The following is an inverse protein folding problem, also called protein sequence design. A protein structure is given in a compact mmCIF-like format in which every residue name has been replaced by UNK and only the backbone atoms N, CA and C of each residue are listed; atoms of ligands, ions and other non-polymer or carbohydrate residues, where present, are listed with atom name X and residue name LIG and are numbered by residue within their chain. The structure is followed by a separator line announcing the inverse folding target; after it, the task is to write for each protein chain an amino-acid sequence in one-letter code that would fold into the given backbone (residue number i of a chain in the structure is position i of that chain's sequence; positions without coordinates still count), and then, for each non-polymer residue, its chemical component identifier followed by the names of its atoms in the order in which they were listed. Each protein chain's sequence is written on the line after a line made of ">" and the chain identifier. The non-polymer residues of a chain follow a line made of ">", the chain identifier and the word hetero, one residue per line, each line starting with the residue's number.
data_IF_690938456713
#
_entry.id   IF_690938456713
#
_cell.length_a   1.000
_cell.length_b   1.000
_cell.length_c   1.000
_cell.angle_alpha   90.00
_cell.angle_beta   90.00
_cell.angle_gamma   90.00
#
_symmetry.space_group_name_H-M   'P 1'
#
loop_
_entity.id
_entity.type
_entity.pdbx_description
1 polymer ?
#
# COMPACT_ATOMS: atom_id res chain seq x y z
N UNK A 1 -11.20 -6.90 -1.16
CA UNK A 1 -10.80 -6.99 0.09
C UNK A 1 -9.62 -6.13 0.33
N UNK A 2 -9.43 -5.29 1.64
CA UNK A 2 -8.60 -4.39 1.41
C UNK A 2 -7.09 -4.70 2.77
N UNK A 3 -6.51 -4.29 2.25
CA UNK A 3 -5.55 -5.06 3.15
C UNK A 3 -4.12 -3.75 3.24
N UNK A 4 -3.23 -3.61 4.56
CA UNK A 4 -2.17 -3.23 4.59
C UNK A 4 -0.98 -3.42 3.17
N UNK A 5 -0.24 -2.46 2.43
CA UNK A 5 0.63 -3.16 1.40
C UNK A 5 1.83 -3.15 1.77
N UNK A 6 2.86 -3.25 1.45
CA UNK A 6 4.03 -2.94 1.84
C UNK A 6 4.32 -2.60 0.20
N UNK A 7 4.50 -1.07 -0.41
CA UNK A 7 4.80 -1.02 -1.57
C UNK A 7 6.18 -0.58 -1.83
N UNK A 8 6.82 -0.39 -2.78
CA UNK A 8 8.08 -0.37 -3.14
C UNK A 8 7.64 1.39 -3.13
N UNK A 9 8.61 2.20 -2.30
CA UNK A 9 8.46 3.61 -2.34
C UNK A 9 10.25 4.26 -2.98
N UNK A 10 10.58 5.11 -2.23
CA UNK A 10 12.05 5.85 -2.93
C UNK A 10 13.11 5.14 -2.46
N UNK A 11 13.62 4.31 -3.07
CA UNK A 11 15.19 3.52 -2.96
C UNK A 11 16.10 3.84 -2.11
N UNK A 12 16.45 5.28 -2.35
CA UNK A 12 16.83 6.19 -1.82
C UNK A 12 16.49 6.94 -0.37
N UNK A 13 15.54 6.55 -0.08
CA UNK A 13 14.83 7.30 1.02
C UNK A 13 16.04 6.33 2.52
N UNK A 14 16.08 7.75 3.11
CA UNK A 14 17.45 7.21 4.05
C UNK A 14 16.23 6.80 5.60
N UNK A 15 14.96 6.43 5.09
CA UNK A 15 14.38 6.44 6.20
C UNK A 15 13.43 5.64 5.60
N UNK A 16 13.40 4.27 6.41
CA UNK A 16 12.98 2.69 6.02
C UNK A 16 11.40 2.72 5.34
N UNK A 17 10.70 3.77 6.36
CA UNK A 17 8.80 3.88 6.01
C UNK A 17 8.95 4.61 4.68
N UNK A 18 9.69 5.43 4.20
CA UNK A 18 9.88 6.40 2.82
C UNK A 18 10.14 5.15 1.86
N UNK A 19 11.07 4.40 1.91
CA UNK A 19 11.68 3.44 1.40
C UNK A 19 10.42 2.27 1.03
N UNK A 20 9.62 1.95 1.98
CA UNK A 20 8.62 1.02 1.98
C UNK A 20 7.61 1.59 2.54
N UNK A 21 6.98 2.43 2.05
CA UNK A 21 5.59 3.04 2.68
C UNK A 21 4.37 1.90 2.56
N UNK A 22 3.73 1.74 4.16
CA UNK A 22 2.52 0.59 4.06
C UNK A 22 1.45 1.40 3.50
N UNK A 23 0.41 1.32 2.58
CA UNK A 23 -0.19 1.80 2.18
C UNK A 23 -1.89 0.77 2.31
N UNK A 24 -2.89 1.45 2.54
CA UNK A 24 -4.43 0.83 2.64
C UNK A 24 -4.58 0.74 0.99
N UNK A 25 -5.04 -0.26 0.52
CA UNK A 25 -5.13 -0.18 -0.87
C UNK A 25 -5.96 -1.12 -1.43
N UNK A 26 -6.69 -1.23 -2.32
CA UNK A 26 -8.01 -1.85 -2.92
C UNK A 26 -7.39 -2.92 -4.10
N UNK A 27 -7.62 -3.99 -4.95
CA UNK A 27 -7.13 -4.80 -5.37
C UNK A 27 -6.95 -4.00 -6.43
N UNK A 28 -7.56 -3.25 -7.07
CA UNK A 28 -7.83 -2.65 -8.42
C UNK A 28 -6.65 -1.45 -8.44
N UNK A 29 -6.51 -0.68 -7.16
CA UNK A 29 -5.35 -0.35 -6.99
C UNK A 29 -3.62 -0.60 -6.75
N UNK A 30 -3.65 -1.44 -5.59
CA UNK A 30 -2.67 -2.57 -5.61
C UNK A 30 -2.02 -2.68 -6.64
N UNK A 31 -2.78 -3.43 -7.34
CA UNK A 31 -2.37 -3.66 -8.79
C UNK A 31 -1.46 -2.91 -9.74
N UNK A 32 -1.33 -1.51 -9.31
CA UNK A 32 -0.50 -0.29 -10.13
C UNK A 32 0.80 -0.41 -8.99
N UNK A 33 0.77 -0.98 -8.37
CA UNK A 33 1.92 -0.94 -7.52
C UNK A 33 2.96 -2.18 -7.55
N UNK A 34 4.22 -1.81 -6.99
CA UNK A 34 4.95 -2.97 -6.79
C UNK A 34 5.08 -3.87 -5.48
N UNK A 35 3.80 -4.60 -5.20
CA UNK A 35 3.92 -4.96 -3.42
C UNK A 35 5.20 -5.88 -3.17
N UNK A 36 5.25 -5.01 -2.28
CA UNK A 36 6.79 -6.13 -1.63
C UNK A 36 6.02 -7.03 -0.12
N UNK A 37 5.14 -6.42 -0.01
CA UNK A 37 4.42 -7.57 1.24
C UNK A 37 3.07 -7.73 1.32
N UNK A 38 2.28 -8.14 1.49
CA UNK A 38 0.82 -8.33 1.56
C UNK A 38 0.96 -8.35 3.06
N UNK A 39 0.24 -7.38 4.13
CA UNK A 39 -0.24 -6.75 5.33
C UNK A 39 -1.92 -8.17 5.84
N UNK A 40 -1.77 -7.02 7.20
CA UNK A 40 -3.38 -7.46 7.59
C UNK A 40 -4.16 -6.86 7.08
N UNK A 41 -5.75 -7.36 6.88
CA UNK A 41 -6.80 -6.91 6.07
C UNK A 41 -6.82 -6.02 7.21
N UNK A 42 -7.59 -4.39 6.00
CA UNK A 42 -7.62 -3.30 6.89
C UNK A 42 -9.33 -2.55 6.22
N UNK A 43 -9.64 -1.69 7.56
CA UNK A 43 -10.97 -1.64 6.84
C UNK A 43 -10.84 0.45 6.76
N UNK A 44 -9.54 0.72 6.54
CA UNK A 44 -9.00 1.95 5.91
C UNK A 44 -9.43 2.13 4.53
N UNK A 45 -10.02 3.35 4.02
CA UNK A 45 -10.11 3.72 2.53
C UNK A 45 -8.96 3.31 2.17
N UNK A 46 -9.33 2.98 0.66
CA UNK A 46 -8.01 2.92 -0.23
C UNK A 46 -7.31 4.40 -0.50
N UNK A 47 -5.74 4.54 -0.31
CA UNK A 47 -5.33 5.72 0.18
C UNK A 47 -5.40 6.74 -1.24
N UNK A 48 -5.68 5.62 -2.32
CA UNK A 48 -5.21 6.34 -3.75
C UNK A 48 -6.82 6.74 -4.05
N UNK A 49 -8.24 5.94 -3.93
CA UNK A 49 -9.40 6.10 -4.44
C UNK A 49 -10.39 6.23 -3.74
N UNK A 50 -9.75 6.46 -2.18
CA UNK A 50 -10.90 6.11 -1.45
C UNK A 50 -12.27 5.11 -1.10
N UNK A 51 -12.22 4.77 -2.76
CA UNK A 51 -13.25 3.63 -2.60
C UNK A 51 -13.24 2.67 -1.85
N UNK A 52 -13.97 1.93 -1.89
CA UNK A 52 -14.54 1.09 -0.62
C UNK A 52 -14.77 -0.25 -1.11
N UNK A 53 -14.56 -0.44 -3.04
CA UNK A 53 -14.92 -1.55 -3.29
C UNK A 53 -14.16 -1.81 -3.69
#
# INVERSE_FOLDING_TARGET
>A
MRKYYTTEGDPNAKKRKDAYPILALCERCVARYIVISEGERTYDACVKCGEDD
#
